data_IF_830608155368
#
_entry.id   IF_830608155368
#
_cell.length_a   1.000
_cell.length_b   1.000
_cell.length_c   1.000
_cell.angle_alpha   90.00
_cell.angle_beta   90.00
_cell.angle_gamma   90.00
#
_symmetry.space_group_name_H-M   'P 1'
#
loop_
_entity.id
_entity.type
_entity.pdbx_description
1 polymer ?
#
# COMPACT_ATOMS: atom_id res chain seq x y z
N UNK A 1 25.09 -1.38 -10.53
CA UNK A 1 24.72 -1.48 -9.49
C UNK A 1 23.28 -2.26 -9.61
N UNK A 2 22.51 -1.98 -11.23
CA UNK A 2 21.49 -2.70 -11.31
C UNK A 2 22.37 -4.38 -11.72
N UNK A 3 23.28 -4.82 -12.16
CA UNK A 3 23.75 -5.99 -11.93
C UNK A 3 23.78 -6.83 -10.82
N UNK A 4 24.80 -5.94 -9.91
CA UNK A 4 24.72 -6.55 -8.66
C UNK A 4 23.42 -6.97 -7.38
N UNK A 5 22.40 -5.51 -8.22
CA UNK A 5 21.21 -6.19 -7.63
C UNK A 5 20.22 -7.12 -7.70
N UNK A 6 20.16 -7.60 -9.38
CA UNK A 6 19.61 -9.26 -10.18
C UNK A 6 20.53 -10.31 -9.51
N UNK A 7 21.75 -10.25 -9.10
CA UNK A 7 22.66 -11.25 -9.13
C UNK A 7 21.94 -11.41 -7.27
N UNK A 8 22.10 -10.36 -6.48
CA UNK A 8 21.82 -11.04 -5.28
C UNK A 8 19.97 -10.91 -5.48
N UNK A 9 19.19 -10.54 -6.22
CA UNK A 9 18.00 -10.99 -5.88
C UNK A 9 18.01 -12.21 -6.02
N UNK A 10 18.60 -13.06 -7.03
CA UNK A 10 18.84 -14.15 -7.46
C UNK A 10 18.48 -15.16 -6.43
N UNK A 11 19.48 -14.77 -4.86
CA UNK A 11 19.85 -15.88 -3.91
C UNK A 11 18.52 -15.46 -3.02
N UNK A 12 17.58 -14.32 -3.34
CA UNK A 12 16.27 -14.75 -2.45
C UNK A 12 15.45 -15.78 -1.82
N UNK A 13 15.22 -16.33 -3.41
CA UNK A 13 14.44 -17.52 -2.55
C UNK A 13 15.24 -18.24 -2.33
N UNK A 14 16.47 -18.70 -1.64
CA UNK A 14 17.39 -19.43 -0.62
C UNK A 14 17.48 -18.94 0.34
N UNK A 15 17.26 -17.44 0.61
CA UNK A 15 17.72 -16.31 1.61
C UNK A 15 16.14 -16.45 2.49
N UNK A 16 15.05 -16.97 1.81
CA UNK A 16 13.84 -17.03 2.62
C UNK A 16 13.38 -18.57 2.74
N UNK A 17 13.82 -19.61 1.76
CA UNK A 17 13.90 -21.02 2.40
C UNK A 17 14.33 -20.99 3.75
N UNK A 18 15.69 -20.48 3.67
CA UNK A 18 16.82 -20.56 4.95
C UNK A 18 16.30 -20.21 6.11
N UNK A 19 15.03 -18.78 6.09
CA UNK A 19 14.51 -18.06 6.88
C UNK A 19 13.08 -18.58 7.63
N UNK A 20 12.26 -19.16 6.65
CA UNK A 20 10.98 -19.83 6.75
C UNK A 20 10.96 -21.39 7.03
N UNK A 21 11.89 -21.94 6.79
CA UNK A 21 12.14 -23.18 7.15
C UNK A 21 12.10 -23.45 8.32
N UNK A 22 13.72 -22.77 9.60
CA UNK A 22 13.41 -22.91 11.40
C UNK A 22 12.28 -22.22 11.54
N UNK A 23 11.61 -21.29 11.15
CA UNK A 23 10.02 -20.56 12.01
C UNK A 23 8.75 -21.51 11.35
N UNK A 24 9.04 -22.19 10.41
CA UNK A 24 7.45 -23.44 10.32
C UNK A 24 7.90 -24.92 11.00
N UNK A 25 9.43 -24.91 11.30
CA UNK A 25 9.65 -26.23 12.17
C UNK A 25 9.29 -26.19 13.70
N UNK A 26 9.08 -24.67 14.24
CA UNK A 26 9.32 -24.15 16.00
C UNK A 26 8.34 -23.70 16.14
N UNK A 27 7.19 -22.91 15.32
CA UNK A 27 5.74 -23.03 15.33
C UNK A 27 4.69 -23.74 14.62
N UNK A 28 5.42 -24.63 13.61
CA UNK A 28 4.32 -25.95 12.98
C UNK A 28 3.07 -25.02 12.25
N UNK A 29 2.18 -26.07 11.65
CA UNK A 29 1.26 -25.42 10.93
C UNK A 29 0.16 -24.00 11.25
N UNK A 30 0.09 -23.69 12.75
CA UNK A 30 -0.38 -22.96 13.23
C UNK A 30 -0.16 -21.55 12.53
N UNK A 31 1.23 -21.61 12.23
CA UNK A 31 1.81 -20.15 11.51
C UNK A 31 0.66 -20.09 10.21
N UNK A 32 0.47 -20.72 9.52
CA UNK A 32 -0.54 -20.05 8.49
C UNK A 32 -1.66 -19.83 8.62
N UNK A 33 -2.43 -20.37 10.23
CA UNK A 33 -4.02 -19.47 10.56
C UNK A 33 -3.34 -17.81 10.92
N UNK A 34 -1.99 -17.76 11.78
CA UNK A 34 -2.15 -16.78 11.69
C UNK A 34 -1.98 -16.06 10.62
N UNK A 35 -0.62 -16.55 9.94
CA UNK A 35 -0.43 -15.33 8.45
C UNK A 35 -1.31 -14.85 7.63
N UNK A 36 -2.73 -16.15 7.89
CA UNK A 36 -3.81 -16.36 6.99
C UNK A 36 -5.03 -14.93 7.20
N UNK A 37 -4.84 -15.10 8.65
CA UNK A 37 -5.64 -13.83 9.37
C UNK A 37 -5.35 -12.85 9.19
N UNK A 38 -3.82 -12.73 9.43
CA UNK A 38 -2.99 -11.16 8.92
C UNK A 38 -3.61 -10.31 7.31
N UNK A 39 -3.62 -11.62 6.32
CA UNK A 39 -3.57 -11.44 5.09
C UNK A 39 -5.06 -10.81 4.74
N UNK A 40 -5.86 -11.72 5.80
CA UNK A 40 -7.44 -11.26 5.35
C UNK A 40 -7.55 -10.02 5.52
N UNK A 41 -7.21 -9.52 7.18
CA UNK A 41 -7.22 -8.21 7.69
C UNK A 41 -6.89 -7.00 6.69
N UNK A 42 -4.97 -7.29 6.37
CA UNK A 42 -4.59 -6.43 4.92
C UNK A 42 -6.03 -6.24 3.97
N UNK A 43 -6.03 -7.13 3.34
CA UNK A 43 -7.24 -7.10 2.23
C UNK A 43 -8.77 -6.75 2.57
N UNK A 44 -8.93 -6.79 3.31
CA UNK A 44 -10.30 -6.54 3.69
C UNK A 44 -10.28 -4.97 4.13
N UNK A 45 -9.06 -4.50 5.00
CA UNK A 45 -8.83 -2.97 4.93
C UNK A 45 -8.62 -2.21 3.66
N UNK A 46 -7.88 -3.26 3.28
CA UNK A 46 -7.74 -2.01 1.58
C UNK A 46 -8.50 -2.31 0.73
N UNK A 47 -9.55 -2.95 0.42
CA UNK A 47 -10.95 -3.27 0.00
C UNK A 47 -11.62 -2.37 0.28
N UNK A 48 -11.93 -2.49 2.00
CA UNK A 48 -12.74 -0.59 2.69
C UNK A 48 -12.37 0.38 1.84
N UNK A 49 -10.85 0.89 2.10
CA UNK A 49 -10.26 1.75 1.26
C UNK A 49 -10.83 1.90 0.74
N UNK A 50 -10.38 1.01 -0.78
CA UNK A 50 -10.53 1.60 -2.02
C UNK A 50 -11.88 1.31 -2.65
N UNK A 51 -12.91 0.60 -1.58
CA UNK A 51 -14.46 0.56 -2.80
C UNK A 51 -15.54 1.09 -1.47
N UNK A 52 -14.95 1.38 -0.50
CA UNK A 52 -15.73 2.63 0.41
C UNK A 52 -15.39 3.72 0.52
N UNK A 53 -14.23 3.97 1.10
CA UNK A 53 -13.61 5.53 1.62
C UNK A 53 -13.41 6.15 0.78
N UNK A 54 -12.33 5.77 -0.67
CA UNK A 54 -12.69 6.74 -1.62
C UNK A 54 -13.37 6.96 -2.28
N UNK A 55 -14.29 6.01 -3.20
CA UNK A 55 -15.87 6.30 -3.18
C UNK A 55 -16.76 7.61 -2.73
N UNK A 56 -16.57 7.55 -1.71
CA UNK A 56 -17.29 8.63 -0.68
C UNK A 56 -16.51 9.70 -0.58
N UNK A 57 -15.57 9.73 -0.65
CA UNK A 57 -14.29 10.99 -0.62
C UNK A 57 -15.12 11.62 -2.18
N UNK A 58 -14.41 11.01 -3.65
CA UNK A 58 -14.99 11.63 -4.95
C UNK A 58 -16.17 11.91 -4.62
N UNK A 59 -17.34 11.05 -4.09
CA UNK A 59 -19.00 11.71 -4.18
C UNK A 59 -19.24 12.89 -3.73
N UNK A 60 -18.60 13.22 -1.86
CA UNK A 60 -18.87 14.52 -1.02
C UNK A 60 -18.43 15.24 -1.43
N UNK A 61 -16.73 15.12 -1.50
CA UNK A 61 -15.67 16.05 -1.48
C UNK A 61 -15.84 16.74 -3.08
N UNK A 62 -15.28 15.39 -3.62
CA UNK A 62 -14.88 16.01 -4.97
C UNK A 62 -16.18 16.56 -6.07
N UNK A 63 -17.79 15.81 -5.78
CA UNK A 63 -18.52 15.79 -6.16
C UNK A 63 -18.53 15.12 -7.68
N UNK A 64 -17.75 14.21 -7.56
CA UNK A 64 -17.39 13.52 -9.13
C UNK A 64 -18.71 11.99 -8.94
N UNK A 65 -18.36 11.53 -9.77
CA UNK A 65 -19.14 10.02 -10.03
C UNK A 65 -17.67 9.19 -9.97
N UNK A 66 -17.72 8.09 -8.98
CA UNK A 66 -16.94 7.41 -8.87
C UNK A 66 -16.65 5.99 -9.81
N UNK A 67 -17.96 5.29 -10.33
CA UNK A 67 -17.58 4.58 -11.19
C UNK A 67 -17.20 5.12 -12.44
N UNK A 68 -17.79 6.62 -12.73
CA UNK A 68 -16.81 6.83 -14.20
C UNK A 68 -15.41 7.67 -13.75
N UNK A 69 -15.07 7.61 -12.71
CA UNK A 69 -13.74 7.84 -12.23
C UNK A 69 -13.00 6.66 -12.02
N UNK A 70 -13.61 5.83 -11.60
CA UNK A 70 -12.31 4.14 -11.21
C UNK A 70 -12.82 4.17 -13.30
N UNK A 71 -13.41 3.95 -13.77
CA UNK A 71 -13.12 3.64 -15.52
C UNK A 71 -12.20 4.24 -16.02
N UNK A 72 -12.28 5.85 -15.67
CA UNK A 72 -11.16 6.83 -16.76
C UNK A 72 -9.63 5.98 -16.08
N UNK A 73 -10.16 5.97 -14.97
CA UNK A 73 -8.25 5.10 -14.40
C UNK A 73 -7.80 3.96 -14.18
N UNK A 74 -9.16 3.00 -14.68
CA UNK A 74 -8.44 2.11 -15.00
C UNK A 74 -7.43 1.21 -15.42
N UNK A 75 -6.64 1.85 -16.65
CA UNK A 75 -4.97 1.29 -16.93
C UNK A 75 -4.44 1.86 -15.78
N UNK A 76 -4.56 2.94 -15.43
CA UNK A 76 -3.47 2.88 -14.33
C UNK A 76 -3.49 2.94 -12.78
N UNK A 77 -4.62 2.23 -12.59
CA UNK A 77 -5.05 1.44 -11.53
C UNK A 77 -4.36 0.34 -11.71
N UNK A 78 -4.57 -0.88 -12.64
CA UNK A 78 -3.80 -2.16 -12.89
C UNK A 78 -2.64 -2.05 -13.40
N UNK A 79 -2.05 -1.09 -13.97
CA UNK A 79 -0.86 -0.78 -13.88
C UNK A 79 0.40 -0.59 -12.68
N UNK A 80 -0.58 0.04 -11.45
CA UNK A 80 -0.07 0.20 -10.25
C UNK A 80 0.16 -0.76 -9.66
N UNK A 81 -1.33 -1.63 -9.93
CA UNK A 81 -0.96 -3.35 -8.43
C UNK A 81 0.21 -3.93 -9.52
N UNK A 82 -0.01 -3.87 -10.93
CA UNK A 82 1.31 -4.81 -11.90
C UNK A 82 2.40 -4.38 -11.40
N UNK A 83 3.06 -3.15 -10.95
CA UNK A 83 4.17 -2.72 -10.81
C UNK A 83 4.48 -2.46 -9.02
N UNK A 84 3.53 -2.18 -8.32
CA UNK A 84 3.56 -2.29 -7.08
C UNK A 84 4.45 -0.82 -6.83
N UNK A 85 4.41 -0.09 -7.89
CA UNK A 85 5.27 1.13 -7.84
C UNK A 85 4.40 2.62 -8.34
N UNK A 86 4.01 3.82 -7.41
CA UNK A 86 3.15 4.59 -7.47
C UNK A 86 4.01 5.71 -8.56
N UNK A 87 5.90 5.80 -8.61
CA UNK A 87 5.90 6.46 -9.29
C UNK A 87 6.36 5.69 -10.85
N UNK A 88 6.38 4.12 -11.17
CA UNK A 88 6.80 4.02 -12.26
C UNK A 88 4.91 4.06 -12.98
N UNK A 89 4.05 4.01 -12.18
CA UNK A 89 2.64 3.87 -12.90
C UNK A 89 2.56 5.83 -13.08
N UNK A 90 3.20 6.79 -12.36
CA UNK A 90 2.87 8.27 -12.67
C UNK A 90 2.69 8.62 -14.40
N UNK A 91 3.71 8.23 -15.12
CA UNK A 91 3.30 8.72 -16.73
C UNK A 91 2.04 8.53 -17.40
N UNK A 92 1.36 7.40 -17.01
CA UNK A 92 0.62 6.50 -17.27
C UNK A 92 -1.12 6.97 -16.60
N UNK A 93 -0.81 7.71 -14.71
CA UNK A 93 -2.23 8.33 -13.88
C UNK A 93 -2.11 9.81 -14.76
N UNK A 94 -1.40 10.18 -15.12
CA UNK A 94 -1.05 11.39 -15.38
C UNK A 94 -1.73 11.98 -16.73
N UNK A 95 -1.89 10.91 -17.68
CA UNK A 95 -1.78 10.63 -19.08
C UNK A 95 -3.74 9.98 -18.84
N UNK A 96 -3.96 9.65 -17.76
CA UNK A 96 -5.21 9.14 -17.26
C UNK A 96 -6.11 10.22 -16.97
N UNK A 97 -5.50 11.13 -15.95
CA UNK A 97 -6.79 12.23 -15.27
C UNK A 97 -6.39 12.90 -16.29
N UNK A 98 -5.46 13.46 -17.08
CA UNK A 98 -5.85 14.27 -18.60
C UNK A 98 -6.46 14.28 -19.38
N UNK A 99 -6.51 12.84 -19.77
CA UNK A 99 -7.31 12.72 -21.27
C UNK A 99 -8.47 11.79 -20.72
N UNK A 100 -8.80 11.23 -19.65
CA UNK A 100 -10.07 10.70 -19.70
C UNK A 100 -10.68 11.52 -18.41
N UNK A 101 -10.39 11.91 -17.40
CA UNK A 101 -10.98 12.73 -16.30
C UNK A 101 -11.29 13.89 -16.72
N UNK A 102 -10.18 14.41 -17.84
CA UNK A 102 -10.25 16.21 -17.98
C UNK A 102 -9.99 16.71 -17.14
N UNK A 103 -9.32 16.43 -16.19
CA UNK A 103 -8.04 17.26 -15.50
C UNK A 103 -6.99 18.30 -15.84
N UNK A 104 -7.16 19.70 -16.03
CA UNK A 104 -6.15 20.19 -17.03
C UNK A 104 -4.55 19.83 -16.54
N UNK A 105 -3.68 19.72 -17.42
CA UNK A 105 -2.16 19.85 -17.17
C UNK A 105 -1.88 20.66 -16.48
N UNK A 106 -1.77 21.75 -16.20
CA UNK A 106 -1.18 22.57 -14.72
C UNK A 106 -1.78 22.13 -13.87
N UNK A 107 -2.82 21.38 -13.40
CA UNK A 107 -3.04 20.57 -11.71
C UNK A 107 -2.50 19.17 -11.83
N UNK A 108 -2.33 18.10 -12.94
CA UNK A 108 -1.71 17.34 -12.94
C UNK A 108 -0.45 17.22 -12.96
N UNK A 109 0.21 17.95 -13.44
CA UNK A 109 1.57 18.11 -13.62
C UNK A 109 2.76 18.60 -12.30
N UNK A 110 1.57 19.18 -11.65
CA UNK A 110 1.66 19.75 -9.85
C UNK A 110 1.37 18.37 -8.86
N UNK A 111 0.15 18.31 -8.50
CA UNK A 111 -0.77 17.60 -8.19
C UNK A 111 -0.13 16.14 -7.79
N UNK A 112 0.17 14.97 -9.17
CA UNK A 112 0.27 14.12 -9.26
C UNK A 112 1.80 13.41 -8.78
N UNK A 113 2.40 14.38 -9.10
CA UNK A 113 4.29 14.19 -8.32
C UNK A 113 3.93 14.38 -7.13
N UNK A 114 3.89 15.52 -7.16
CA UNK A 114 3.49 15.45 -5.11
C UNK A 114 2.26 14.33 -4.68
N UNK A 115 1.43 14.24 -5.21
CA UNK A 115 0.72 12.80 -4.76
C UNK A 115 1.56 11.43 -4.45
N UNK A 116 2.39 11.19 -5.61
CA UNK A 116 2.83 9.80 -5.90
C UNK A 116 3.90 9.84 -4.38
N UNK A 117 4.54 10.13 -3.62
CA UNK A 117 5.14 10.46 -2.76
C UNK A 117 4.10 11.06 -1.54
N UNK A 118 3.74 11.74 -0.81
CA UNK A 118 3.14 12.05 -0.33
C UNK A 118 1.53 11.37 0.30
N UNK A 119 0.58 11.30 -1.09
CA UNK A 119 -0.30 10.71 -0.57
C UNK A 119 -0.30 9.06 -0.69
N UNK A 120 0.46 8.41 0.53
CA UNK A 120 0.70 6.87 0.75
C UNK A 120 -0.47 6.49 1.82
N UNK A 121 -1.60 6.12 1.83
CA UNK A 121 -2.56 6.28 2.81
C UNK A 121 -2.97 4.85 2.65
N UNK A 122 -2.20 3.82 1.63
CA UNK A 122 -2.28 2.27 1.58
C UNK A 122 -1.15 1.63 2.43
N UNK A 123 -0.18 2.17 2.57
CA UNK A 123 1.31 2.49 3.41
C UNK A 123 0.72 2.45 4.76
N UNK A 124 -0.03 3.30 5.01
CA UNK A 124 -0.15 3.73 6.19
C UNK A 124 -0.93 2.76 6.91
N UNK A 125 -2.15 2.24 6.47
CA UNK A 125 -2.53 1.50 6.25
C UNK A 125 -2.56 -0.13 6.62
N UNK A 126 -1.39 -0.62 5.73
CA UNK A 126 -0.68 -1.35 6.22
C UNK A 126 0.48 -1.54 7.42
N UNK A 127 1.18 -0.39 7.56
CA UNK A 127 1.77 -0.21 8.50
C UNK A 127 0.66 -0.72 10.17
N UNK A 128 0.18 0.42 9.89
CA UNK A 128 -0.97 0.03 10.76
C UNK A 128 -1.55 -1.26 11.76
N UNK A 129 -1.90 -2.02 10.30
CA UNK A 129 -2.49 -3.24 10.52
C UNK A 129 -1.13 -4.34 10.89
N UNK A 130 0.20 -3.82 10.44
CA UNK A 130 1.07 -4.88 10.77
C UNK A 130 1.40 -4.55 12.44
N UNK A 131 1.53 -3.17 13.13
CA UNK A 131 1.79 -2.95 14.11
C UNK A 131 1.19 -3.32 15.51
N UNK A 132 -0.69 -3.17 15.03
CA UNK A 132 -1.71 -4.03 15.46
C UNK A 132 -1.37 -5.37 15.78
N UNK A 133 -1.27 -5.58 14.65
CA UNK A 133 -1.06 -7.30 14.71
C UNK A 133 -0.24 -8.23 15.15
N UNK A 134 1.02 -7.36 15.21
CA UNK A 134 2.18 -7.77 16.45
C UNK A 134 1.77 -7.78 17.63
N UNK A 135 1.28 -6.58 18.26
CA UNK A 135 0.77 -6.72 19.69
C UNK A 135 -0.07 -7.44 19.75
N UNK A 136 -0.91 -7.64 19.15
CA UNK A 136 -2.17 -8.53 19.48
C UNK A 136 -1.64 -10.44 20.06
N UNK A 137 -0.44 -10.36 18.57
CA UNK A 137 0.55 -12.01 18.81
C UNK A 137 1.13 -11.84 20.44
N UNK A 138 2.14 -10.85 20.22
CA UNK A 138 2.40 -10.65 21.42
C UNK A 138 2.29 -10.75 22.52
N UNK A 139 0.30 -10.55 22.62
CA UNK A 139 0.27 -10.41 24.03
C UNK A 139 -0.06 -8.64 24.20
N UNK A 140 0.24 -7.94 23.86
CA UNK A 140 0.79 -6.62 24.03
C UNK A 140 -0.67 -6.15 24.32
N UNK A 141 -1.17 -5.39 25.26
CA UNK A 141 -2.31 -4.57 25.20
C UNK A 141 -2.34 -2.95 25.09
N UNK A 142 -3.08 -2.62 23.78
CA UNK A 142 -3.02 -1.36 23.72
C UNK A 142 -3.85 -0.68 24.11
N UNK A 143 -3.69 0.57 24.33
CA UNK A 143 -4.90 1.48 25.03
C UNK A 143 -5.14 2.37 23.38
N UNK A 144 -6.18 2.82 24.10
CA UNK A 144 -6.83 4.00 22.87
C UNK A 144 -6.09 4.75 22.36
N UNK A 145 -5.37 5.83 23.28
CA UNK A 145 -4.12 6.37 23.21
C UNK A 145 -2.72 5.81 22.36
N UNK A 146 -2.34 4.51 22.66
CA UNK A 146 -1.23 3.90 22.16
C UNK A 146 -1.77 3.85 20.67
N UNK A 147 -2.79 3.16 20.17
CA UNK A 147 -3.04 3.04 18.76
C UNK A 147 -3.69 4.48 18.31
N UNK A 148 -4.21 5.31 18.63
CA UNK A 148 -3.52 6.75 17.95
C UNK A 148 -2.51 6.78 17.52
N UNK A 149 -1.49 6.32 18.99
CA UNK A 149 -0.41 7.33 18.66
C UNK A 149 0.71 6.52 16.84
N UNK A 150 0.07 5.17 16.85
CA UNK A 150 0.06 4.46 16.08
C UNK A 150 -0.13 4.49 14.57
N UNK A 151 -1.65 5.01 14.40
CA UNK A 151 -1.82 5.82 13.33
C UNK A 151 -0.94 6.83 12.94
N UNK A 152 -0.90 8.11 13.72
CA UNK A 152 -0.28 8.85 13.78
C UNK A 152 1.03 8.77 13.45
N UNK A 153 1.95 8.18 14.03
CA UNK A 153 3.35 7.66 13.43
C UNK A 153 3.27 6.97 12.04
N UNK A 154 2.09 6.23 11.69
CA UNK A 154 2.34 5.50 10.79
C UNK A 154 2.38 6.24 9.25
N UNK A 155 0.93 7.27 9.86
CA UNK A 155 0.34 8.73 8.73
C UNK A 155 2.28 9.25 8.27
N UNK A 156 2.88 9.77 9.25
CA UNK A 156 4.53 10.65 9.51
C UNK A 156 5.00 9.46 8.75
N UNK A 157 5.32 8.62 8.83
CA UNK A 157 6.43 7.46 8.06
C UNK A 157 5.78 7.36 6.67
N UNK A 158 4.51 7.23 6.42
CA UNK A 158 4.20 6.81 5.09
C UNK A 158 4.40 8.32 3.91
N UNK A 159 4.39 9.20 4.67
CA UNK A 159 4.57 10.44 3.76
C UNK A 159 6.37 10.55 3.46
N UNK A 160 7.10 9.90 4.04
CA UNK A 160 8.59 9.97 3.64
C UNK A 160 8.72 8.46 3.10
N UNK A 161 8.43 7.87 2.74
CA UNK A 161 8.49 6.97 1.88
C UNK A 161 8.16 7.34 0.33
N UNK A 162 9.91 6.68 -0.96
CA UNK A 162 9.67 6.72 -2.05
C UNK A 162 8.04 5.94 -2.44
N UNK A 163 8.17 6.49 -3.49
CA UNK A 163 6.98 5.42 -4.35
C UNK A 163 7.48 4.60 -5.33
N UNK A 164 8.10 3.57 -4.46
CA UNK A 164 8.75 2.29 -5.13
C UNK A 164 8.91 1.57 -4.80
N UNK A 165 8.96 0.25 -5.19
CA UNK A 165 8.09 -1.01 -4.57
C UNK A 165 8.72 -1.54 -3.00
N UNK A 166 7.99 -2.41 -2.41
CA UNK A 166 8.44 -2.48 -1.42
C UNK A 166 9.44 -1.70 -0.15
N UNK A 167 8.96 0.21 -0.36
CA UNK A 167 9.95 0.75 0.24
C UNK A 167 9.66 1.14 1.95
N UNK A 168 8.17 0.72 2.28
CA UNK A 168 8.23 1.07 3.35
C UNK A 168 8.27 -0.85 4.26
N UNK A 169 8.92 -1.61 3.73
CA UNK A 169 8.90 -2.90 4.51
C UNK A 169 10.30 -3.13 4.86
#
# INVERSE_FOLDING_TARGET
>A
ILAITKFIIGFAPLGVFGLVTPTLMTTGTELFGVMGKFAVTVLLGLAIHAFVILPLFLKFVAREKPLKHFHAMSPALLTAFSTASSSATLPLTMECVQKRAGVSRKVTSFTLPLGATVNMDGTALFECVVVVFLAQLFGIEMGLVTQFSVVLMALLTSIGVAGIPSASL
#
